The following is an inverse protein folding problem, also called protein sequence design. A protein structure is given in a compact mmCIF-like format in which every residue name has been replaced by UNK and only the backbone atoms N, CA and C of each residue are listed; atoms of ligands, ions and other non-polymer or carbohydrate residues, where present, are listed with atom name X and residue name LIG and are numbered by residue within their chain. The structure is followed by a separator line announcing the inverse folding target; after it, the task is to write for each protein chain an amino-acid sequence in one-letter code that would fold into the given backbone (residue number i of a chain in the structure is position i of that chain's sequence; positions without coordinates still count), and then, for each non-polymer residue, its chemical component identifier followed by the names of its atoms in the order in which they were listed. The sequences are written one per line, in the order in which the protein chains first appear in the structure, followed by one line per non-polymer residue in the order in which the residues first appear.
data_IF_779328793073
#
_entry.id   IF_779328793073
#
_cell.length_a   1.000
_cell.length_b   1.000
_cell.length_c   1.000
_cell.angle_alpha   90.00
_cell.angle_beta   90.00
_cell.angle_gamma   90.00
#
_symmetry.space_group_name_H-M   'P 1'
#
loop_
_entity.id
_entity.type
_entity.pdbx_description
1 polymer ?
#
# COMPACT_ATOMS: atom_id res chain seq x y z
N UNK A 1 -3.13 6.25 -15.17
CA UNK A 1 -4.62 6.83 -15.28
C UNK A 1 -5.06 8.49 -15.92
N UNK A 2 -4.39 9.66 -14.99
CA UNK A 2 -4.56 10.91 -15.42
C UNK A 2 -3.87 11.47 -16.83
N UNK A 3 -3.40 10.55 -17.47
CA UNK A 3 -3.17 10.75 -19.05
C UNK A 3 -4.32 10.13 -19.72
N UNK A 4 -4.70 8.60 -19.62
CA UNK A 4 -6.29 8.26 -19.91
C UNK A 4 -7.36 8.90 -20.02
N UNK A 5 -7.31 9.89 -18.94
CA UNK A 5 -8.91 10.01 -18.18
C UNK A 5 -8.35 11.90 -18.87
N UNK A 6 -8.08 12.06 -19.32
CA UNK A 6 -7.77 13.71 -20.13
C UNK A 6 -7.49 14.57 -18.85
N UNK A 7 -6.94 14.24 -17.77
CA UNK A 7 -6.61 14.98 -16.81
C UNK A 7 -5.03 15.69 -16.27
N UNK A 8 -4.43 15.21 -17.33
CA UNK A 8 -3.30 15.93 -17.71
C UNK A 8 -3.10 16.34 -18.86
N UNK A 9 -2.64 17.37 -19.33
CA UNK A 9 -2.14 17.14 -20.89
C UNK A 9 -0.65 16.99 -21.35
N UNK A 10 0.06 16.05 -20.08
CA UNK A 10 1.38 15.42 -20.61
C UNK A 10 1.33 14.12 -21.32
N UNK A 11 2.19 13.51 -22.19
CA UNK A 11 2.23 12.18 -22.15
C UNK A 11 3.17 11.05 -22.03
N UNK A 12 4.10 12.03 -21.33
CA UNK A 12 4.94 11.84 -20.34
C UNK A 12 4.26 11.18 -18.77
N UNK A 13 4.06 9.97 -18.50
CA UNK A 13 3.76 9.69 -17.49
C UNK A 13 4.67 10.65 -15.95
N UNK A 14 6.22 10.91 -16.70
CA UNK A 14 6.99 11.10 -15.40
C UNK A 14 7.50 12.56 -15.32
N UNK A 15 6.43 13.23 -15.79
CA UNK A 15 6.40 14.43 -16.19
C UNK A 15 5.26 14.91 -14.77
N UNK A 16 4.60 14.17 -14.56
CA UNK A 16 3.74 14.06 -13.08
C UNK A 16 4.16 14.40 -12.18
N UNK A 17 4.02 15.20 -11.20
CA UNK A 17 4.02 15.30 -9.61
C UNK A 17 3.20 14.22 -9.12
N UNK A 18 4.35 13.30 -8.51
CA UNK A 18 3.79 12.63 -7.26
C UNK A 18 3.09 12.54 -6.58
N UNK A 19 2.47 13.97 -6.23
CA UNK A 19 1.35 14.35 -5.46
C UNK A 19 0.14 14.64 -5.94
N UNK A 20 0.69 14.75 -7.14
CA UNK A 20 -0.86 15.66 -8.44
C UNK A 20 -2.41 14.19 -7.90
N UNK A 21 -1.95 12.90 -7.97
CA UNK A 21 -2.80 11.83 -8.20
C UNK A 21 -3.38 11.36 -6.82
N UNK A 22 -2.43 12.17 -5.82
CA UNK A 22 -3.52 11.78 -4.56
C UNK A 22 -4.25 13.21 -4.06
N UNK A 23 -4.20 14.46 -4.77
CA UNK A 23 -5.51 15.22 -4.73
C UNK A 23 -6.67 14.75 -4.96
N UNK A 24 -7.70 15.44 -4.16
CA UNK A 24 -8.59 15.05 -3.87
C UNK A 24 -9.66 15.43 -5.22
N UNK A 25 -10.45 14.92 -5.56
CA UNK A 25 -10.89 14.96 -7.36
C UNK A 25 -10.40 14.83 -8.16
N UNK A 26 -9.06 14.33 -8.29
CA UNK A 26 -8.27 14.34 -9.78
C UNK A 26 -8.53 13.10 -10.44
N UNK A 27 -8.25 11.64 -9.16
CA UNK A 27 -8.94 10.54 -9.50
C UNK A 27 -10.28 10.34 -9.04
N UNK A 28 -10.95 9.55 -9.85
CA UNK A 28 -12.44 9.58 -9.60
C UNK A 28 -12.89 8.27 -8.97
N UNK A 29 -13.28 8.18 -7.84
CA UNK A 29 -13.12 7.29 -6.56
C UNK A 29 -14.63 6.18 -6.79
N UNK A 30 -14.80 5.41 -6.89
CA UNK A 30 -15.95 5.01 -6.83
C UNK A 30 -16.60 4.92 -5.65
N UNK A 31 -16.33 4.90 -4.84
CA UNK A 31 -16.92 5.63 -3.61
C UNK A 31 -17.19 7.14 -3.43
N UNK A 32 -17.20 7.60 -4.45
CA UNK A 32 -16.85 9.11 -4.68
C UNK A 32 -18.63 9.60 -5.85
N UNK A 33 -18.92 8.54 -6.38
CA UNK A 33 -20.11 8.56 -7.23
C UNK A 33 -21.29 8.40 -6.12
N UNK A 34 -21.50 8.14 -5.39
CA UNK A 34 -22.72 8.89 -4.44
C UNK A 34 -23.68 7.11 -4.75
N UNK A 35 -24.98 7.25 -3.90
CA UNK A 35 -25.69 5.58 -3.73
C UNK A 35 -26.26 5.19 -5.07
N UNK A 36 -26.47 5.60 -6.48
CA UNK A 36 -26.95 5.16 -7.40
C UNK A 36 -26.03 3.68 -7.89
N UNK A 37 -27.01 3.03 -7.21
CA UNK A 37 -26.51 1.62 -7.33
C UNK A 37 -26.56 0.76 -8.73
N UNK A 38 -27.83 0.77 -9.51
CA UNK A 38 -28.60 0.85 -11.14
C UNK A 38 -26.16 1.44 -11.35
N UNK A 39 -25.22 2.80 -11.63
CA UNK A 39 -24.78 2.79 -12.22
C UNK A 39 -23.16 2.79 -11.50
N UNK A 40 -23.22 2.15 -10.09
CA UNK A 40 -22.11 1.43 -9.54
C UNK A 40 -22.65 0.01 -9.91
N UNK A 41 -23.27 -0.70 -10.18
CA UNK A 41 -23.37 -2.41 -10.51
C UNK A 41 -23.07 -2.15 -11.63
N UNK A 42 -23.24 -0.82 -12.92
CA UNK A 42 -23.06 -1.17 -14.55
C UNK A 42 -21.35 -1.11 -14.40
N UNK A 43 -20.83 0.01 -13.74
CA UNK A 43 -19.22 0.23 -13.51
C UNK A 43 -18.78 -1.29 -13.22
N UNK A 44 -18.99 -2.41 -12.24
CA UNK A 44 -18.29 -2.70 -11.74
C UNK A 44 -18.90 -4.18 -12.96
N UNK A 45 -19.52 -4.30 -13.22
CA UNK A 45 -19.95 -5.93 -14.10
C UNK A 45 -19.56 -4.98 -15.98
N UNK A 46 -19.04 -3.91 -16.55
CA UNK A 46 -18.63 -3.25 -17.46
C UNK A 46 -17.13 -3.08 -17.68
N UNK A 47 -16.89 -2.24 -16.77
CA UNK A 47 -15.56 -1.61 -16.84
C UNK A 47 -14.46 -2.95 -16.62
N UNK A 48 -12.91 -3.14 -17.15
CA UNK A 48 -11.86 -3.01 -17.16
C UNK A 48 -11.37 -3.24 -15.72
N UNK A 49 -11.32 -4.12 -14.68
CA UNK A 49 -10.56 -3.70 -13.40
C UNK A 49 -9.67 -4.48 -13.15
N UNK A 50 -8.54 -4.30 -13.00
CA UNK A 50 -7.05 -4.64 -12.68
C UNK A 50 -6.48 -4.44 -11.09
N UNK A 51 -5.98 -5.14 -10.43
CA UNK A 51 -5.45 -5.37 -9.28
C UNK A 51 -4.17 -5.72 -9.21
N UNK A 52 -3.44 -4.41 -9.14
CA UNK A 52 -1.41 -4.46 -9.00
C UNK A 52 -1.00 -5.12 -7.17
N UNK A 53 -0.49 -6.21 -7.09
CA UNK A 53 -0.39 -6.70 -5.94
C UNK A 53 0.96 -6.84 -5.71
N UNK A 54 2.09 -6.85 -4.78
CA UNK A 54 3.36 -7.24 -4.06
C UNK A 54 3.28 -8.21 -3.13
N UNK A 55 4.18 -8.73 -2.84
CA UNK A 55 4.91 -9.63 -1.86
C UNK A 55 4.56 -9.06 -0.16
N UNK A 56 3.72 -9.26 0.47
CA UNK A 56 3.26 -8.46 1.70
C UNK A 56 4.33 -8.32 2.21
N UNK A 57 5.14 -8.81 2.59
CA UNK A 57 6.22 -8.59 4.00
C UNK A 57 7.26 -7.35 2.97
N UNK A 58 7.50 -7.42 2.05
CA UNK A 58 7.93 -6.08 0.87
C UNK A 58 7.27 -4.71 0.89
N UNK A 59 6.20 -5.11 1.06
CA UNK A 59 5.01 -4.12 0.85
C UNK A 59 4.82 -3.61 2.09
N UNK A 60 5.12 -4.27 3.11
CA UNK A 60 4.86 -3.71 4.48
C UNK A 60 6.52 -2.53 4.86
N UNK A 61 7.81 -3.46 4.33
CA UNK A 61 9.11 -3.23 4.68
C UNK A 61 8.86 -1.84 4.09
N UNK A 62 8.44 -1.96 3.09
CA UNK A 62 8.54 -0.35 2.04
C UNK A 62 7.41 0.64 2.70
N UNK A 63 6.52 -0.01 3.07
CA UNK A 63 5.99 1.43 3.33
C UNK A 63 6.51 1.38 4.91
N UNK A 64 6.45 0.87 5.85
CA UNK A 64 7.51 1.72 7.52
C UNK A 64 8.51 2.27 6.68
N UNK A 65 9.75 2.06 5.67
CA UNK A 65 10.57 2.60 5.95
C UNK A 65 10.29 3.94 4.70
N UNK A 66 9.35 4.57 4.23
CA UNK A 66 8.78 5.49 3.32
C UNK A 66 8.24 6.36 4.19
N UNK A 67 6.93 5.44 5.55
CA UNK A 67 6.16 6.44 6.12
C UNK A 67 6.95 6.81 7.50
N UNK A 68 7.58 5.58 8.03
CA UNK A 68 8.05 6.14 9.35
C UNK A 68 9.71 6.45 9.62
N UNK A 69 10.37 6.28 8.78
CA UNK A 69 11.87 5.92 8.81
C UNK A 69 12.30 7.72 7.82
N UNK A 70 11.70 7.12 6.56
CA UNK A 70 12.64 8.47 5.88
C UNK A 70 12.09 9.95 6.82
N UNK A 71 13.49 10.76 5.83
CA UNK A 71 13.01 12.71 6.48
C UNK A 71 12.47 13.27 5.23
N UNK A 72 11.13 12.96 4.74
CA UNK A 72 10.21 13.54 3.90
C UNK A 72 9.53 14.43 4.14
N UNK A 73 8.57 14.85 4.20
CA UNK A 73 7.16 15.78 4.42
C UNK A 73 6.22 14.91 4.44
N UNK A 74 5.91 13.82 3.59
CA UNK A 74 4.86 13.21 3.56
C UNK A 74 5.06 11.67 4.92
N UNK A 75 6.45 11.75 5.12
CA UNK A 75 6.99 10.86 5.80
C UNK A 75 6.84 11.47 7.55
N UNK A 76 6.87 12.37 7.14
CA UNK A 76 7.06 14.05 8.73
C UNK A 76 4.79 13.52 9.41
N UNK A 77 4.04 13.75 8.16
CA UNK A 77 2.95 13.80 8.49
C UNK A 77 2.11 12.23 9.05
N UNK A 78 2.67 11.03 8.96
CA UNK A 78 2.65 9.95 8.86
C UNK A 78 3.17 9.46 10.58
N UNK A 79 4.30 10.29 10.58
CA UNK A 79 5.40 10.00 12.03
C UNK A 79 4.08 10.95 13.32
N UNK A 80 3.74 12.11 12.81
CA UNK A 80 2.74 12.59 13.44
C UNK A 80 1.44 11.95 13.73
N UNK A 81 0.71 11.45 13.02
CA UNK A 81 -0.69 10.40 12.62
C UNK A 81 -0.76 9.09 13.49
N UNK A 82 0.33 8.48 13.32
CA UNK A 82 0.94 6.78 13.48
C UNK A 82 2.02 7.10 14.77
N UNK A 83 3.18 7.69 14.63
CA UNK A 83 4.35 7.12 15.12
C UNK A 83 3.98 8.06 16.89
N UNK A 84 3.59 9.14 17.16
CA UNK A 84 3.06 9.78 18.44
C UNK A 84 2.17 8.46 19.30
N UNK A 85 1.02 7.89 18.62
CA UNK A 85 0.51 6.71 18.83
C UNK A 85 0.73 5.82 19.44
N UNK A 86 1.75 5.23 18.84
CA UNK A 86 2.88 4.29 19.07
C UNK A 86 3.80 4.03 20.19
N UNK A 87 4.59 5.27 19.47
CA UNK A 87 5.14 5.36 21.29
C UNK A 87 4.75 5.33 22.32
N UNK A 88 3.55 6.37 22.30
CA UNK A 88 2.87 6.54 23.71
C UNK A 88 2.09 5.54 24.03
N UNK A 89 2.04 4.02 23.29
CA UNK A 89 1.53 3.19 23.26
C UNK A 89 2.67 1.94 24.53
N UNK A 90 3.93 1.80 23.53
CA UNK A 90 4.84 1.01 23.59
C UNK A 90 6.20 1.43 24.52
N UNK A 91 6.36 3.01 24.70
CA UNK A 91 7.16 3.50 25.57
C UNK A 91 6.87 3.71 27.03
N UNK A 92 5.53 3.54 27.45
CA UNK A 92 5.21 4.31 28.27
C UNK A 92 6.07 4.14 29.56
N UNK A 93 6.68 5.66 30.26
CA UNK A 93 7.31 5.53 31.68
C UNK A 93 8.57 5.54 31.25
N UNK A 94 9.21 5.45 29.99
CA UNK A 94 10.86 5.20 29.25
C UNK A 94 11.35 6.82 29.59
N UNK A 95 10.98 7.80 29.83
CA UNK A 95 11.47 8.99 29.62
C UNK A 95 11.26 9.75 28.23
N UNK A 96 10.97 9.00 27.24
CA UNK A 96 11.12 9.69 25.79
C UNK A 96 10.20 10.24 25.52
N UNK A 97 9.72 11.59 26.30
CA UNK A 97 9.10 12.90 26.16
C UNK A 97 9.26 13.27 24.38
N UNK A 98 10.13 13.49 24.38
CA UNK A 98 10.64 14.30 22.98
C UNK A 98 10.56 13.15 21.66
N UNK A 99 10.81 11.99 21.45
CA UNK A 99 10.49 11.04 20.51
C UNK A 99 9.22 10.95 20.36
N UNK A 100 8.40 10.98 21.66
CA UNK A 100 6.64 10.49 21.75
C UNK A 100 6.09 11.55 21.51
N UNK A 101 6.51 12.99 21.30
CA UNK A 101 5.88 13.91 20.55
C UNK A 101 6.12 14.33 19.27
N UNK A 102 7.24 14.29 18.63
CA UNK A 102 7.67 14.06 17.16
C UNK A 102 7.06 12.54 16.57
N UNK A 103 6.57 11.61 17.34
CA UNK A 103 6.65 10.59 16.64
C UNK A 103 7.69 9.53 15.73
N UNK A 104 8.72 10.84 16.17
CA UNK A 104 10.07 9.89 15.18
C UNK A 104 10.56 8.82 15.89
N UNK A 105 11.69 7.71 15.31
CA UNK A 105 12.13 6.61 16.15
C UNK A 105 11.45 4.94 16.04
N UNK A 106 10.44 5.71 15.93
CA UNK A 106 9.03 4.23 15.76
C UNK A 106 10.13 2.98 15.02
N UNK A 107 10.42 2.21 16.39
CA UNK A 107 11.09 0.65 15.35
C UNK A 107 9.91 -0.01 14.92
N UNK A 108 10.46 -0.87 14.04
CA UNK A 108 9.31 -1.77 13.56
C UNK A 108 8.93 -2.66 14.20
N UNK A 109 9.24 -3.34 14.98
CA UNK A 109 8.74 -4.65 15.99
C UNK A 109 7.90 -3.88 17.04
N UNK A 110 7.87 -2.08 17.47
CA UNK A 110 6.80 -1.41 17.78
C UNK A 110 5.33 -1.50 16.66
N UNK A 111 6.43 -0.97 15.62
CA UNK A 111 4.94 -0.64 14.40
C UNK A 111 4.61 -2.18 14.22
N UNK A 112 5.02 -3.36 14.05
CA UNK A 112 4.21 -4.87 13.97
C UNK A 112 3.34 -4.86 15.32
N UNK A 113 3.85 -4.40 16.01
CA UNK A 113 3.02 -4.60 17.60
C UNK A 113 1.97 -3.90 17.51
N UNK A 114 1.89 -2.78 17.25
CA UNK A 114 1.05 -2.14 16.63
C UNK A 114 -0.27 -2.20 15.56
N UNK A 115 0.31 -3.03 14.69
CA UNK A 115 -0.62 -3.36 13.80
C UNK A 115 -1.27 -4.38 13.71
N UNK A 116 -0.53 -5.75 14.83
CA UNK A 116 -1.38 -6.80 15.21
C UNK A 116 -1.83 -6.65 16.63
N UNK A 117 -1.92 -5.49 16.98
CA UNK A 117 -2.78 -5.39 18.15
C UNK A 117 -4.42 -5.97 18.33
N UNK A 118 -4.59 -6.97 18.78
CA UNK A 118 -5.61 -7.27 18.30
C UNK A 118 -7.01 -6.91 19.31
N UNK A 119 -5.95 -6.13 20.47
CA UNK A 119 -7.50 -5.10 21.20
C UNK A 119 -8.22 -3.97 20.24
N UNK A 120 -7.16 -3.35 19.35
CA UNK A 120 -7.72 -2.34 18.41
C UNK A 120 -7.86 -2.41 16.79
N UNK A 121 -7.93 -3.56 16.20
CA UNK A 121 -8.56 -3.76 15.03
C UNK A 121 -9.52 -2.78 14.31
N UNK A 122 -9.16 -1.80 14.74
CA UNK A 122 -10.12 -0.81 14.35
C UNK A 122 -9.74 -0.35 12.80
N UNK A 123 -11.22 -0.39 12.12
CA UNK A 123 -10.46 0.43 10.60
C UNK A 123 -9.58 1.03 10.27
N UNK A 124 -9.25 1.81 11.32
CA UNK A 124 -8.11 3.15 11.74
C UNK A 124 -7.17 2.57 11.77
N UNK A 125 -6.53 1.69 11.86
CA UNK A 125 -5.36 1.23 11.89
C UNK A 125 -4.85 0.58 10.09
N UNK A 126 -5.92 0.60 9.45
CA UNK A 126 -6.21 -0.49 8.15
C UNK A 126 -5.73 1.24 7.11
N UNK A 127 -4.26 1.38 7.24
CA UNK A 127 -4.10 2.77 6.12
C UNK A 127 -3.30 1.82 4.66
N UNK A 128 -3.91 2.48 4.21
CA UNK A 128 -3.77 1.78 2.55
C UNK A 128 -2.57 1.66 2.23
N UNK A 129 -1.52 1.88 2.77
CA UNK A 129 0.11 1.03 2.93
C UNK A 129 0.56 -0.27 2.88
N UNK A 130 -0.51 -0.57 4.32
CA UNK A 130 -0.26 -1.72 5.04
C UNK A 130 -1.37 -2.73 5.34
N UNK A 131 -3.10 -1.87 5.14
CA UNK A 131 -4.02 -2.49 5.02
C UNK A 131 -3.32 -4.30 4.18
N UNK A 132 -4.14 -5.54 4.30
CA UNK A 132 -3.92 -6.72 3.33
C UNK A 132 -5.24 -5.99 2.18
N UNK A 133 -4.66 -6.25 1.08
CA UNK A 133 -5.35 -6.27 0.06
C UNK A 133 -7.25 -7.39 0.00
N UNK A 134 -6.93 -8.19 0.93
CA UNK A 134 -8.42 -8.83 0.88
C UNK A 134 -9.45 -7.71 1.93
N UNK A 135 -8.38 -6.61 2.66
CA UNK A 135 -9.48 -5.76 3.20
C UNK A 135 -9.53 -4.12 2.56
N UNK A 136 -8.67 -4.07 1.88
CA UNK A 136 -8.48 -2.93 0.85
C UNK A 136 -9.10 -2.70 -0.13
N UNK A 137 -9.25 -4.23 -1.05
CA UNK A 137 -9.81 -4.33 -2.48
C UNK A 137 -10.51 -5.73 -3.06
N UNK A 138 -11.02 -6.19 -1.37
CA UNK A 138 -11.89 -7.33 -1.68
C UNK A 138 -11.62 -8.08 -2.93
N UNK A 139 -10.57 -8.53 -3.04
CA UNK A 139 -10.49 -9.79 -4.31
C UNK A 139 -11.76 -10.63 -4.42
N UNK A 140 -12.48 -11.05 -3.40
CA UNK A 140 -13.48 -12.57 -2.67
C UNK A 140 -14.97 -11.52 -3.47
N UNK A 141 -15.10 -10.01 -3.92
CA UNK A 141 -16.19 -9.64 -3.79
C UNK A 141 -16.44 -8.95 -5.64
N UNK A 142 -15.14 -8.65 -5.79
CA UNK A 142 -14.91 -7.74 -6.69
C UNK A 142 -14.13 -8.66 -8.11
N UNK A 143 -14.72 -9.15 -9.05
CA UNK A 143 -14.45 -9.73 -10.14
C UNK A 143 -13.57 -9.11 -10.49
N UNK A 144 -12.10 -9.18 -10.72
CA UNK A 144 -10.63 -8.44 -11.13
C UNK A 144 -10.35 -9.02 -12.70
N UNK A 145 -10.53 -8.53 -13.71
CA UNK A 145 -10.42 -9.22 -15.05
C UNK A 145 -8.79 -9.31 -14.96
N UNK A 146 -7.78 -8.73 -14.58
CA UNK A 146 -6.04 -8.91 -14.13
C UNK A 146 -5.88 -8.65 -12.98
N UNK A 147 -5.20 -9.47 -12.18
CA UNK A 147 -4.05 -9.42 -11.16
C UNK A 147 -2.65 -9.28 -11.22
N UNK A 148 -2.22 -8.23 -11.33
CA UNK A 148 -0.48 -8.51 -11.77
C UNK A 148 0.42 -7.97 -10.34
N UNK A 149 1.19 -8.52 -10.53
CA UNK A 149 2.12 -8.95 -9.69
C UNK A 149 3.17 -7.26 -9.62
N UNK A 150 3.83 -6.76 -8.83
CA UNK A 150 5.08 -5.94 -8.33
C UNK A 150 6.27 -6.28 -9.18
N UNK A 151 6.50 -7.47 -8.69
CA UNK A 151 7.98 -8.16 -9.82
C UNK A 151 7.64 -8.28 -11.16
N UNK A 152 6.81 -8.20 -11.97
CA UNK A 152 6.29 -8.22 -13.18
C UNK A 152 5.14 -6.88 -13.45
N UNK A 153 5.77 -5.89 -12.87
CA UNK A 153 4.97 -4.77 -13.03
C UNK A 153 5.16 -3.57 -14.14
N UNK A 154 6.65 -4.05 -15.13
CA UNK A 154 6.75 -3.06 -16.18
C UNK A 154 5.53 -3.82 -17.63
N UNK A 155 5.46 -5.55 -17.49
CA UNK A 155 4.88 -5.64 -17.84
C UNK A 155 3.57 -6.06 -18.19
N UNK A 156 3.39 -6.27 -17.21
CA UNK A 156 2.16 -6.50 -16.63
C UNK A 156 1.49 -5.10 -16.80
N UNK A 157 1.97 -3.68 -16.35
CA UNK A 157 1.38 -2.53 -16.97
C UNK A 157 1.33 -2.12 -18.13
N UNK A 158 2.26 -2.51 -19.01
CA UNK A 158 2.10 -2.32 -20.33
C UNK A 158 0.53 -3.29 -20.84
N UNK A 159 0.62 -5.04 -20.95
CA UNK A 159 -0.56 -5.68 -20.80
C UNK A 159 -1.85 -4.83 -20.90
N UNK A 160 -1.93 -4.19 -19.63
CA UNK A 160 -3.50 -3.52 -19.28
C UNK A 160 -3.56 -2.17 -20.22
N UNK A 161 -2.79 -1.48 -20.73
CA UNK A 161 -2.43 -0.58 -21.41
C UNK A 161 -3.06 -0.93 -22.87
N UNK A 162 -2.17 -2.22 -23.38
CA UNK A 162 -2.85 -2.29 -24.68
C UNK A 162 -4.28 -3.04 -24.61
N UNK A 163 -4.75 -3.54 -23.38
CA UNK A 163 -6.08 -4.51 -23.17
C UNK A 163 -7.24 -3.31 -23.20
N UNK A 164 -6.92 -2.07 -23.02
CA UNK A 164 -8.10 -1.25 -22.52
C UNK A 164 -7.61 -0.44 -23.52
N UNK A 165 -7.34 -0.17 -24.94
CA UNK A 165 -6.98 0.42 -25.86
C UNK A 165 -6.62 1.56 -26.07
N UNK A 166 -5.60 1.72 -24.84
CA UNK A 166 -4.73 3.20 -24.70
C UNK A 166 -3.70 3.36 -26.19
N UNK A 167 -3.99 4.67 -25.83
CA UNK A 167 -2.56 5.42 -27.64
C UNK A 167 -1.24 4.31 -27.57
N UNK A 168 -1.39 3.48 -28.60
CA UNK A 168 -0.18 3.23 -28.56
C UNK A 168 1.37 3.99 -28.33
N UNK A 169 1.53 5.00 -28.53
CA UNK A 169 2.77 5.73 -27.52
C UNK A 169 2.94 5.76 -26.13
N UNK A 170 1.41 5.65 -25.68
CA UNK A 170 1.17 6.11 -24.06
C UNK A 170 1.99 3.96 -23.59
N UNK A 171 3.20 4.64 -22.87
CA UNK A 171 3.71 3.44 -22.35
C UNK A 171 3.95 3.64 -20.21
N UNK A 172 4.19 2.42 -19.95
CA UNK A 172 4.69 2.19 -18.32
C UNK A 172 5.84 2.65 -18.55
N UNK A 173 6.39 4.03 -17.50
CA UNK A 173 7.45 4.07 -17.50
C UNK A 173 8.26 3.15 -17.22
N UNK A 174 10.08 2.97 -17.08
CA UNK A 174 11.25 2.27 -16.73
C UNK A 174 10.44 1.93 -15.00
N UNK A 175 10.83 1.18 -14.43
CA UNK A 175 10.93 0.90 -12.75
C UNK A 175 12.09 1.12 -12.38
N UNK A 176 12.24 2.05 -11.16
CA UNK A 176 13.52 2.01 -10.41
C UNK A 176 13.44 0.77 -9.51
N UNK A 177 14.36 -0.28 -9.74
CA UNK A 177 14.08 -1.71 -9.24
C UNK A 177 14.44 -1.13 -7.55
N UNK A 178 13.42 -1.06 -6.54
CA UNK A 178 13.46 -1.25 -5.42
C UNK A 178 14.23 -2.30 -4.62
N UNK A 179 15.58 -1.67 -3.37
CA UNK A 179 16.30 -2.89 -2.49
C UNK A 179 15.27 -3.16 -1.50
N UNK A 180 14.22 -3.24 -1.71
CA UNK A 180 13.29 -3.37 -0.40
C UNK A 180 13.28 -4.96 0.15
N UNK A 181 13.38 -5.75 -0.78
CA UNK A 181 13.55 -7.25 -0.69
C UNK A 181 15.19 -7.67 -0.38
N UNK A 182 15.85 -6.82 -0.12
CA UNK A 182 17.01 -6.75 0.43
C UNK A 182 16.97 -6.74 1.96
N UNK A 183 16.31 -6.10 2.56
CA UNK A 183 16.20 -5.32 3.83
C UNK A 183 14.89 -6.72 4.91
N UNK A 184 14.11 -7.47 4.17
CA UNK A 184 13.53 -7.85 4.56
C UNK A 184 13.62 -9.44 5.66
N UNK A 185 14.36 -10.22 5.47
CA UNK A 185 15.16 -10.98 6.32
C UNK A 185 15.69 -9.85 7.39
N UNK A 186 16.39 -8.61 7.20
CA UNK A 186 17.07 -8.25 8.20
C UNK A 186 15.98 -7.39 9.57
N UNK A 187 14.85 -7.31 8.57
CA UNK A 187 13.52 -6.70 9.53
C UNK A 187 13.02 -7.56 10.28
N UNK A 188 12.67 -8.35 9.88
CA UNK A 188 12.03 -9.77 10.31
C UNK A 188 12.64 -10.75 11.52
N UNK A 189 14.07 -10.20 11.26
CA UNK A 189 15.03 -10.87 12.24
C UNK A 189 15.24 -10.36 13.49
N UNK A 190 14.21 -8.38 13.54
CA UNK A 190 14.25 -7.70 14.63
C UNK A 190 12.85 -8.10 15.58
N UNK A 191 12.15 -9.22 14.61
CA UNK A 191 10.80 -9.30 15.46
C UNK A 191 10.79 -10.96 16.22
N UNK A 192 10.52 -11.07 17.59
CA UNK A 192 9.91 -12.42 18.18
C UNK A 192 9.00 -12.95 16.89
N UNK A 193 9.40 -14.29 17.51
CA UNK A 193 8.79 -15.63 16.98
C UNK A 193 7.25 -15.07 17.50
N UNK A 194 6.63 -14.80 18.71
CA UNK A 194 4.98 -14.29 18.25
C UNK A 194 4.84 -13.33 17.58
N UNK A 195 5.72 -11.94 17.42
CA UNK A 195 5.03 -11.35 16.50
C UNK A 195 5.03 -11.27 14.77
N UNK A 196 6.51 -12.57 14.57
CA UNK A 196 6.52 -12.68 13.12
C UNK A 196 4.84 -13.78 12.63
N UNK A 197 4.30 -14.86 13.63
CA UNK A 197 3.49 -15.53 13.60
C UNK A 197 2.23 -14.55 13.90
N UNK A 198 1.95 -13.58 14.15
CA UNK A 198 1.09 -12.27 14.41
C UNK A 198 1.06 -12.03 13.46
N UNK A 199 2.09 -11.40 12.83
CA UNK A 199 2.34 -10.57 11.58
C UNK A 199 1.98 -11.53 10.42
N UNK A 200 2.41 -13.07 10.22
CA UNK A 200 1.98 -14.16 9.00
C UNK A 200 -0.02 -13.93 8.98
N UNK A 201 -0.16 -14.26 10.20
CA UNK A 201 -1.87 -14.65 10.15
C UNK A 201 -2.52 -13.35 10.05
N UNK A 202 -1.67 -12.16 10.19
CA UNK A 202 -2.50 -10.54 9.56
C UNK A 202 -2.55 -10.72 7.57
N UNK A 203 -1.55 -11.10 7.17
CA UNK A 203 -1.54 -11.35 6.12
C UNK A 203 -1.77 -12.59 5.32
N UNK A 204 -2.02 -14.09 6.51
CA UNK A 204 -2.01 -14.68 5.80
C UNK A 204 -3.57 -15.06 4.61
N UNK A 205 -4.37 -14.63 4.30
CA UNK A 205 -5.28 -14.73 2.68
C UNK A 205 -4.57 -14.03 1.98
N UNK A 206 -3.50 -12.89 2.18
CA UNK A 206 -3.09 -12.55 0.74
C UNK A 206 -1.94 -13.09 0.01
N UNK A 207 -1.08 -13.59 1.33
CA UNK A 207 0.06 -15.14 0.75
C UNK A 207 -0.98 -16.17 0.12
N UNK A 208 -2.18 -16.28 0.59
CA UNK A 208 -2.78 -17.68 -0.16
C UNK A 208 -3.27 -17.05 -1.90
N UNK A 209 -3.76 -16.07 -1.63
CA UNK A 209 -4.74 -15.50 -2.84
C UNK A 209 -4.07 -15.29 -3.66
N UNK A 210 -2.72 -14.81 -3.58
CA UNK A 210 -1.21 -13.85 -4.86
C UNK A 210 -0.60 -15.07 -4.33
N UNK A 211 -0.61 -16.38 -4.57
CA UNK A 211 0.32 -16.95 -4.41
C UNK A 211 2.10 -16.83 -4.19
N UNK A 212 2.02 -15.96 -2.70
CA UNK A 212 3.47 -15.45 -2.71
C UNK A 212 3.39 -16.59 -1.19
N UNK A 213 4.45 -16.93 -1.21
CA UNK A 213 5.72 -17.68 -0.17
C UNK A 213 6.49 -16.57 0.97
N UNK A 214 6.15 -17.61 2.38
CA UNK A 214 7.52 -16.65 3.29
C UNK A 214 8.87 -16.87 2.89
N UNK A 215 9.09 -18.37 2.47
CA UNK A 215 10.17 -19.00 2.18
C UNK A 215 11.30 -18.00 1.47
N UNK A 216 11.10 -16.64 1.31
CA UNK A 216 12.00 -16.11 0.33
C UNK A 216 13.10 -15.31 1.01
N UNK A 217 13.08 -15.37 2.48
CA UNK A 217 13.30 -14.67 3.34
C UNK A 217 14.26 -15.03 4.83
#
# INVERSE_FOLDING_TARGET
MMILSGRSISTDPLSIRSDVPHEEGVLTRLSGMGTDLPVLGYKLRTYTKFLLVRHPMERLVSAYRNKLVRNSTSSTDFKKRFGISILKKYRKGQGHLNESTSGHGVTFSEFVSYLTDTGKANYWTLNEHWAPYLELCHPCTIKYNIIGKYETLEEDAEYILRMIGAPPSLHFPPIVTSKTASFVSAYFASLTDTLQRRLYEMYKHDFKLFQYDLHNY
#
